data_IF_628663737514
#
_entry.id   IF_628663737514
#
_cell.length_a   1.000
_cell.length_b   1.000
_cell.length_c   1.000
_cell.angle_alpha   90.00
_cell.angle_beta   90.00
_cell.angle_gamma   90.00
#
_symmetry.space_group_name_H-M   'P 1'
#
loop_
_entity.id
_entity.type
_entity.pdbx_description
1 polymer ?
#
# COMPACT_ATOMS: atom_id res chain seq x y z
N UNK A 1 2.08 20.12 10.18
CA UNK A 1 1.22 20.54 9.00
C UNK A 1 -0.47 20.08 9.80
N UNK A 2 -1.52 20.95 10.11
CA UNK A 2 -2.46 21.10 10.42
C UNK A 2 -3.71 20.00 9.35
N UNK A 3 -3.28 19.22 8.26
CA UNK A 3 -4.11 19.24 7.50
C UNK A 3 -4.37 17.82 7.79
N UNK A 4 -5.29 17.56 7.17
CA UNK A 4 -6.12 15.58 7.32
C UNK A 4 -5.62 14.75 6.33
N UNK A 5 -4.60 13.95 6.76
CA UNK A 5 -4.20 13.21 5.97
C UNK A 5 -5.00 12.10 5.70
N UNK A 6 -5.70 11.24 6.75
CA UNK A 6 -7.08 10.20 6.41
C UNK A 6 -8.09 10.31 7.05
N UNK A 7 -9.03 10.15 6.16
CA UNK A 7 -10.49 10.61 6.75
C UNK A 7 -11.80 10.33 5.82
N UNK A 8 -12.82 11.04 6.16
CA UNK A 8 -13.90 11.43 5.20
C UNK A 8 -13.65 11.78 4.19
N UNK A 9 -14.22 12.04 3.11
CA UNK A 9 -13.70 13.24 2.07
C UNK A 9 -15.01 13.98 2.11
N UNK A 10 -16.04 14.12 2.71
CA UNK A 10 -16.80 15.40 3.08
C UNK A 10 -15.78 16.23 4.34
N UNK A 11 -14.85 15.77 4.61
CA UNK A 11 -14.02 16.13 6.03
C UNK A 11 -12.69 17.06 5.11
N UNK A 12 -12.35 16.65 3.97
CA UNK A 12 -11.15 17.49 2.99
C UNK A 12 -9.84 16.74 3.37
N UNK A 13 -10.23 15.29 3.84
CA UNK A 13 -9.37 14.61 4.00
C UNK A 13 -7.95 14.60 2.54
N UNK A 14 -6.96 14.16 2.63
CA UNK A 14 -6.14 14.09 1.61
C UNK A 14 -5.95 13.16 1.03
N UNK A 15 -6.25 11.89 1.75
CA UNK A 15 -6.11 10.08 1.48
C UNK A 15 -7.72 10.05 2.11
N UNK A 16 -9.13 10.24 1.20
CA UNK A 16 -9.87 10.16 1.74
C UNK A 16 -10.71 8.15 2.37
N UNK A 17 -11.25 7.94 3.71
CA UNK A 17 -11.67 6.62 3.22
C UNK A 17 -12.65 5.83 1.72
N UNK A 18 -12.13 4.85 1.69
CA UNK A 18 -12.80 3.79 0.43
C UNK A 18 -12.68 4.54 -0.88
N UNK A 19 -11.67 5.35 -1.55
CA UNK A 19 -11.34 6.09 -2.55
C UNK A 19 -10.43 5.39 -2.63
N UNK A 20 -9.66 4.89 -4.03
CA UNK A 20 -8.34 4.39 -4.69
C UNK A 20 -7.62 5.75 -4.29
N UNK A 21 -6.30 5.42 -4.08
CA UNK A 21 -5.13 6.05 -3.75
C UNK A 21 -3.76 5.20 -4.57
N UNK A 22 -2.92 6.03 -5.23
CA UNK A 22 -2.12 5.47 -5.98
C UNK A 22 -0.64 5.35 -4.57
N UNK A 23 -1.09 5.78 -3.68
CA UNK A 23 -0.21 5.49 -2.71
C UNK A 23 1.11 5.93 -2.93
N UNK A 24 1.50 7.07 -3.20
CA UNK A 24 2.36 8.20 -3.57
C UNK A 24 1.88 9.45 -3.99
N UNK A 25 2.66 10.10 -4.27
CA UNK A 25 2.64 11.45 -4.16
C UNK A 25 2.26 11.71 -5.74
N UNK A 26 3.20 11.70 -6.76
CA UNK A 26 3.00 12.09 -8.53
C UNK A 26 2.92 11.04 -9.22
N UNK A 27 3.83 10.06 -8.59
CA UNK A 27 3.66 9.02 -9.88
C UNK A 27 3.02 7.57 -8.77
N UNK A 28 2.60 6.37 -9.86
CA UNK A 28 1.88 5.32 -8.81
C UNK A 28 3.45 4.54 -8.68
N UNK A 29 2.62 3.65 -7.44
CA UNK A 29 4.17 3.14 -6.54
C UNK A 29 4.65 2.23 -7.53
N UNK A 30 5.63 0.95 -7.32
CA UNK A 30 6.10 0.08 -7.85
C UNK A 30 6.52 -1.10 -7.00
N UNK A 31 6.40 -2.56 -7.16
CA UNK A 31 7.59 -3.16 -6.40
C UNK A 31 8.29 -4.16 -7.89
N UNK A 32 9.84 -4.03 -7.71
CA UNK A 32 10.41 -4.56 -8.19
C UNK A 32 11.37 -5.88 -7.38
N UNK A 33 10.97 -7.06 -7.61
CA UNK A 33 11.41 -8.71 -6.79
C UNK A 33 12.55 -9.29 -8.35
N UNK A 34 13.29 -9.61 -7.62
CA UNK A 34 14.07 -10.71 -8.63
C UNK A 34 13.61 -12.10 -8.22
N UNK A 35 13.04 -12.22 -7.22
CA UNK A 35 12.81 -13.46 -6.34
C UNK A 35 10.95 -13.79 -6.51
N UNK A 36 10.57 -14.67 -5.69
CA UNK A 36 9.21 -15.05 -6.02
C UNK A 36 9.07 -14.67 -4.70
N UNK A 37 7.85 -13.97 -3.84
CA UNK A 37 7.27 -13.02 -2.81
C UNK A 37 6.00 -14.32 -3.02
N UNK A 38 6.58 -14.20 -1.03
CA UNK A 38 4.73 -15.28 -0.99
C UNK A 38 3.87 -14.21 0.02
N UNK A 39 2.64 -14.33 0.27
CA UNK A 39 2.06 -13.16 0.59
C UNK A 39 0.49 -14.07 1.07
N UNK A 40 0.60 -15.19 1.76
CA UNK A 40 0.10 -15.96 2.50
C UNK A 40 -0.27 -16.89 1.62
N UNK A 41 -1.50 -17.37 0.87
CA UNK A 41 -1.68 -18.14 -0.38
C UNK A 41 -1.51 -17.77 -1.47
N UNK A 42 -0.74 -16.29 -1.70
CA UNK A 42 -0.44 -16.06 -2.73
C UNK A 42 0.68 -16.18 -3.36
N UNK A 43 1.40 -16.33 -4.41
CA UNK A 43 2.47 -16.53 -4.87
C UNK A 43 2.59 -15.43 -6.16
N UNK A 44 3.78 -14.33 -5.86
CA UNK A 44 4.19 -13.36 -6.81
C UNK A 44 5.38 -13.51 -7.43
N UNK A 45 5.61 -14.01 -8.87
CA UNK A 45 7.09 -13.96 -9.49
C UNK A 45 7.73 -13.25 -9.46
N UNK A 46 8.91 -13.21 -9.73
CA UNK A 46 10.38 -12.26 -10.06
C UNK A 46 9.50 -11.30 -11.17
N UNK A 47 9.69 -9.88 -11.33
CA UNK A 47 8.91 -9.03 -12.50
C UNK A 47 8.65 -7.70 -10.91
N UNK A 48 8.30 -6.66 -12.17
CA UNK A 48 7.83 -5.05 -11.27
C UNK A 48 6.25 -5.53 -11.48
N UNK A 49 5.70 -4.93 -10.43
CA UNK A 49 3.91 -5.03 -10.60
C UNK A 49 3.68 -3.24 -9.58
N UNK A 50 2.62 -2.82 -9.98
CA UNK A 50 2.15 -1.48 -9.80
C UNK A 50 1.26 -1.79 -8.06
N UNK A 51 1.31 -0.75 -7.15
CA UNK A 51 0.63 -0.72 -6.04
C UNK A 51 -0.49 0.02 -6.12
N UNK A 52 -1.63 -0.14 -5.51
CA UNK A 52 -2.77 0.86 -5.32
C UNK A 52 -3.30 0.10 -3.53
N UNK A 53 -3.57 1.33 -3.39
CA UNK A 53 -4.61 1.03 -2.05
C UNK A 53 -5.77 1.60 -1.88
N UNK A 54 -6.84 1.03 -1.43
CA UNK A 54 -8.20 1.85 -1.05
C UNK A 54 -8.03 1.84 0.64
N UNK A 55 -7.57 3.13 1.12
CA UNK A 55 -7.74 3.06 2.90
C UNK A 55 -8.79 3.43 3.77
N UNK A 56 -9.01 2.60 4.76
CA UNK A 56 -10.45 3.15 5.41
C UNK A 56 -9.61 2.81 6.76
N UNK A 57 -10.77 3.50 7.46
CA UNK A 57 -10.07 3.62 9.31
C UNK A 57 -9.77 2.76 9.55
N UNK A 58 -10.12 1.52 9.47
CA UNK A 58 -9.56 0.06 10.30
C UNK A 58 -8.88 -1.06 9.72
N UNK A 59 -8.92 -0.84 8.38
CA UNK A 59 -8.03 -1.73 7.05
C UNK A 59 -7.55 -0.97 6.08
N UNK A 60 -6.73 -1.43 5.30
CA UNK A 60 -6.46 -0.81 4.05
C UNK A 60 -7.00 -2.03 3.27
N UNK A 61 -7.43 -2.66 1.89
CA UNK A 61 -7.52 -3.30 0.58
C UNK A 61 -5.66 -2.90 -0.23
N UNK A 62 -5.05 -3.85 0.08
CA UNK A 62 -3.93 -3.35 -0.61
C UNK A 62 -3.71 -4.04 -2.28
N UNK A 63 -3.56 -3.69 -3.01
CA UNK A 63 -3.67 -4.33 -4.78
C UNK A 63 -2.18 -4.27 -4.93
N UNK A 64 -2.19 -5.42 -5.63
CA UNK A 64 -0.66 -5.85 -6.63
C UNK A 64 -1.37 -6.20 -8.05
N UNK A 65 -0.60 -4.83 -9.00
CA UNK A 65 -1.56 -5.39 -10.27
C UNK A 65 -0.41 -5.01 -11.09
N UNK A 66 -0.55 -6.05 -12.37
CA UNK A 66 0.40 -5.88 -13.60
C UNK A 66 0.87 -5.09 -13.71
N UNK A 67 -0.40 -4.12 -14.66
CA UNK A 67 -0.11 -2.80 -15.36
C UNK A 67 0.71 -1.78 -14.77
N UNK A 68 1.59 -1.28 -15.15
CA UNK A 68 2.79 -0.56 -14.87
C UNK A 68 3.22 0.40 -15.72
N UNK A 69 2.08 0.79 -16.79
CA UNK A 69 2.35 1.81 -17.40
C UNK A 69 1.00 2.58 -17.58
N UNK A 70 0.88 3.14 -16.60
CA UNK A 70 -0.58 4.33 -16.02
C UNK A 70 -1.09 5.52 -15.71
N UNK A 71 -1.09 6.57 -15.77
CA UNK A 71 -1.03 7.72 -14.51
C UNK A 71 -1.50 7.34 -13.66
N UNK A 72 -0.79 7.97 -12.56
CA UNK A 72 -1.12 6.98 -11.16
C UNK A 72 -2.31 8.23 -10.27
N UNK A 73 -3.25 8.68 -11.15
CA UNK A 73 -4.14 9.86 -10.68
C UNK A 73 -5.88 8.43 -11.20
N UNK A 74 -5.47 7.60 -12.16
CA UNK A 74 -6.53 6.87 -12.44
C UNK A 74 -6.38 5.32 -12.06
N UNK A 75 -7.09 5.08 -11.49
CA UNK A 75 -7.41 3.31 -11.12
C UNK A 75 -6.68 2.31 -12.57
N UNK A 76 -5.62 1.58 -12.30
CA UNK A 76 -5.17 0.57 -13.00
C UNK A 76 -6.72 -0.32 -13.54
N UNK A 77 -6.73 -0.93 -14.61
CA UNK A 77 -7.95 -2.06 -14.86
C UNK A 77 -7.52 -3.27 -13.42
N UNK A 78 -8.78 -3.33 -13.11
CA UNK A 78 -8.98 -4.14 -12.03
C UNK A 78 -8.70 -6.00 -12.33
N UNK A 79 -9.05 -6.29 -13.68
CA UNK A 79 -8.30 -6.87 -14.47
C UNK A 79 -7.32 -7.95 -14.56
N UNK A 80 -6.63 -6.57 -14.24
CA UNK A 80 -4.81 -6.49 -14.23
C UNK A 80 -4.69 -7.28 -12.85
N UNK A 81 -5.26 -7.07 -12.02
CA UNK A 81 -5.06 -7.35 -10.31
C UNK A 81 -4.35 -9.15 -10.02
N UNK A 82 -3.39 -8.69 -9.90
CA UNK A 82 -2.93 -9.91 -9.63
C UNK A 82 -2.89 -10.73 -8.05
N UNK A 83 -2.99 -9.98 -7.08
CA UNK A 83 -3.48 -9.86 -5.66
C UNK A 83 -4.44 -8.82 -4.80
N UNK A 84 -4.61 -9.23 -3.64
CA UNK A 84 -5.72 -7.98 -3.12
C UNK A 84 -5.28 -8.44 -1.44
N UNK A 85 -5.34 -7.55 -0.73
CA UNK A 85 -4.59 -7.84 0.80
C UNK A 85 -5.98 -6.47 1.39
N UNK A 86 -6.42 -7.28 2.65
CA UNK A 86 -6.85 -7.07 3.88
C UNK A 86 -5.95 -6.67 4.98
N UNK A 87 -5.56 -5.41 5.29
CA UNK A 87 -4.40 -5.14 6.68
C UNK A 87 -4.75 -4.14 6.90
N UNK A 88 -5.01 -4.71 8.78
CA UNK A 88 -5.54 -3.91 9.75
C UNK A 88 -4.83 -2.60 10.07
N UNK A 89 -5.06 -1.60 10.36
CA UNK A 89 -4.28 -0.63 10.59
C UNK A 89 -3.51 -0.90 11.85
N UNK A 90 -2.23 -0.21 12.07
CA UNK A 90 -1.88 0.54 13.73
C UNK A 90 -1.93 1.85 13.92
N UNK A 91 -1.81 2.17 14.96
CA UNK A 91 -2.21 3.50 15.55
C UNK A 91 -0.06 3.90 16.08
N UNK A 92 0.18 4.56 15.42
CA UNK A 92 1.73 4.96 15.91
C UNK A 92 1.68 5.80 16.77
N UNK A 93 2.42 6.18 18.15
CA UNK A 93 2.46 7.10 18.91
C UNK A 93 2.79 8.20 18.03
N UNK A 94 4.14 8.19 17.41
CA UNK A 94 4.40 9.58 17.14
C UNK A 94 4.23 9.74 15.11
N UNK A 95 3.69 11.22 15.19
CA UNK A 95 3.02 10.87 13.69
C UNK A 95 4.51 10.74 12.59
N UNK A 96 4.61 9.85 11.77
CA UNK A 96 5.15 10.13 10.67
C UNK A 96 4.92 11.13 9.76
N UNK A 97 5.82 12.25 9.28
CA UNK A 97 5.15 13.62 8.64
C UNK A 97 5.15 13.19 7.14
N UNK A 98 5.80 12.67 6.44
CA UNK A 98 5.57 12.73 5.12
C UNK A 98 5.39 10.61 4.54
N UNK A 99 4.48 10.81 3.92
CA UNK A 99 4.26 9.32 3.36
C UNK A 99 5.17 7.96 3.23
N UNK A 100 5.71 6.97 3.95
CA UNK A 100 6.87 6.30 4.14
C UNK A 100 6.49 4.82 3.10
N UNK A 101 7.00 4.56 2.52
CA UNK A 101 7.16 2.91 2.31
C UNK A 101 8.42 2.57 2.58
N UNK A 102 8.43 1.64 3.10
CA UNK A 102 9.75 0.89 3.86
C UNK A 102 9.47 -0.80 4.44
N UNK A 103 11.08 -1.38 4.23
CA UNK A 103 10.58 -2.80 4.47
C UNK A 103 11.55 -3.28 6.23
N UNK A 104 10.51 -4.35 7.02
CA UNK A 104 10.80 -4.55 8.15
C UNK A 104 10.99 -5.96 8.06
N UNK A 105 11.56 -6.44 9.53
CA UNK A 105 11.41 -7.78 9.79
C UNK A 105 12.91 -8.31 10.11
N UNK A 106 12.82 -9.68 9.70
CA UNK A 106 14.19 -10.54 10.14
C UNK A 106 13.95 -11.30 8.90
N UNK A 107 14.75 -12.51 9.29
CA UNK A 107 15.03 -13.43 8.41
C UNK A 107 14.16 -14.82 8.43
N UNK A 108 13.18 -14.57 9.02
CA UNK A 108 11.88 -15.22 9.07
C UNK A 108 10.80 -14.71 8.15
N UNK A 109 10.48 -13.46 9.28
CA UNK A 109 9.29 -12.13 8.97
C UNK A 109 9.83 -11.42 8.08
N UNK A 110 9.12 -10.83 6.82
CA UNK A 110 9.66 -9.56 6.63
C UNK A 110 8.00 -8.89 5.90
N UNK A 111 8.20 -7.52 6.14
CA UNK A 111 6.62 -6.24 5.81
C UNK A 111 6.95 -5.05 5.03
N UNK A 112 6.15 -5.00 4.36
CA UNK A 112 6.25 -4.14 3.61
C UNK A 112 5.20 -2.98 4.31
N UNK A 113 6.29 -1.73 5.21
CA UNK A 113 5.46 -0.86 5.61
C UNK A 113 5.14 0.13 4.86
N UNK A 114 3.74 1.01 5.05
CA UNK A 114 3.34 1.88 4.38
C UNK A 114 2.68 2.82 5.80
N UNK A 115 3.18 3.97 5.80
CA UNK A 115 3.52 4.96 7.47
C UNK A 115 3.01 6.33 6.81
N UNK A 116 1.70 6.99 7.29
CA UNK A 116 2.19 8.46 7.12
C UNK A 116 0.89 9.05 8.48
N UNK A 117 1.35 9.86 8.67
CA UNK A 117 0.55 10.60 9.94
C UNK A 117 0.59 9.68 11.41
N UNK A 118 -0.71 8.97 12.11
CA UNK A 118 -0.35 8.15 12.99
C UNK A 118 -1.13 6.66 12.47
N UNK A 119 -0.95 6.79 11.09
CA UNK A 119 -1.36 5.32 10.63
C UNK A 119 -0.37 4.46 9.96
N UNK A 120 -0.33 3.62 10.13
CA UNK A 120 0.78 2.34 9.65
C UNK A 120 -0.09 1.17 9.21
N UNK A 121 0.41 0.78 8.09
CA UNK A 121 -0.12 -0.89 8.02
C UNK A 121 1.08 -1.76 7.38
N UNK A 122 1.05 -3.01 7.96
CA UNK A 122 2.21 -3.68 7.32
C UNK A 122 1.80 -5.19 6.80
N UNK A 123 2.32 -5.25 5.44
CA UNK A 123 1.70 -6.28 4.57
C UNK A 123 2.87 -7.24 4.71
N UNK A 124 2.34 -8.28 5.79
CA UNK A 124 3.29 -9.47 5.90
C UNK A 124 3.49 -9.95 4.16
N UNK A 125 5.34 -10.75 4.48
CA UNK A 125 5.34 -11.71 2.93
C UNK A 125 7.01 -12.99 3.58
N UNK A 126 7.24 -13.22 2.22
CA UNK A 126 8.60 -14.22 2.68
C UNK A 126 8.81 -14.02 1.58
N UNK A 127 10.13 -14.58 1.11
CA UNK A 127 11.08 -14.81 -0.48
C UNK A 127 11.09 -16.12 -0.23
N UNK A 128 10.75 -16.87 -1.30
CA UNK A 128 11.26 -18.12 -1.50
C UNK A 128 12.96 -18.55 -1.95
#
# INVERSE_FOLDING_TARGET
NDRLIFGEETDGALVPHGVYWRTGANKHTFIETDKTLIFGADSLSAGTYSIYTIPNSQYWDIFLNSEIYYFGINQPPSDSNIARFKVLTSQLFNPVEQFTIDFSGDSISNYIDFSWDKTKVSLPFKVK
#
